data_IF_529818539565
#
_entry.id   IF_529818539565
#
_cell.length_a   1.000
_cell.length_b   1.000
_cell.length_c   1.000
_cell.angle_alpha   90.00
_cell.angle_beta   90.00
_cell.angle_gamma   90.00
#
_symmetry.space_group_name_H-M   'P 1'
#
loop_
_entity.id
_entity.type
_entity.pdbx_description
1 polymer ?
#
# COMPACT_ATOMS: atom_id res chain seq x y z
N UNK A 1 15.29 6.73 20.54
CA UNK A 1 14.89 8.45 19.76
C UNK A 1 14.03 7.92 18.42
N UNK A 2 13.11 8.55 18.41
CA UNK A 2 12.16 8.78 17.55
C UNK A 2 13.04 9.26 16.33
N UNK A 3 12.81 8.51 14.67
CA UNK A 3 13.53 9.27 13.90
C UNK A 3 12.48 9.31 12.43
N UNK A 4 12.85 9.95 11.73
CA UNK A 4 11.87 10.46 10.49
C UNK A 4 11.65 9.61 9.49
N UNK A 5 10.60 9.27 8.85
CA UNK A 5 10.58 8.24 8.21
C UNK A 5 11.27 8.53 6.62
N UNK A 6 11.70 9.17 5.94
CA UNK A 6 12.64 9.44 5.38
C UNK A 6 13.70 9.34 5.54
N UNK A 7 14.19 8.89 6.50
CA UNK A 7 15.85 8.72 6.47
C UNK A 7 16.07 7.19 6.45
N UNK A 8 14.92 6.43 5.93
CA UNK A 8 14.94 4.58 5.89
C UNK A 8 14.32 5.07 4.11
N UNK A 9 13.84 5.30 3.79
CA UNK A 9 12.99 5.54 2.49
C UNK A 9 12.88 6.23 1.94
N UNK A 10 12.47 6.21 0.53
CA UNK A 10 12.97 7.66 -0.74
C UNK A 10 11.33 7.32 -1.24
N UNK A 11 11.01 9.00 -1.36
CA UNK A 11 9.65 9.06 -2.12
C UNK A 11 10.48 8.50 -3.68
N UNK A 12 9.57 7.63 -4.15
CA UNK A 12 9.78 7.18 -5.88
C UNK A 12 8.51 7.55 -6.60
N UNK A 13 7.95 7.32 -7.68
CA UNK A 13 7.12 7.12 -8.36
C UNK A 13 7.72 8.06 -9.71
N UNK A 14 8.31 7.37 -10.40
CA UNK A 14 8.36 8.19 -12.07
C UNK A 14 7.10 8.34 -12.72
N UNK A 15 6.83 9.77 -13.42
CA UNK A 15 5.83 10.21 -14.27
C UNK A 15 5.69 9.03 -15.22
N UNK A 16 4.83 8.56 -15.60
CA UNK A 16 4.57 7.71 -16.82
C UNK A 16 5.11 7.90 -18.33
N UNK A 17 5.85 7.83 -18.80
CA UNK A 17 6.77 7.82 -20.12
C UNK A 17 5.85 7.57 -21.21
N UNK A 18 5.63 8.15 -22.67
CA UNK A 18 5.30 7.61 -23.37
C UNK A 18 5.85 5.86 -23.72
N UNK A 19 4.35 4.92 -23.97
CA UNK A 19 4.49 3.58 -24.41
C UNK A 19 3.83 3.66 -25.04
N UNK A 20 3.98 2.35 -25.91
CA UNK A 20 3.19 1.70 -27.06
C UNK A 20 2.12 0.45 -26.32
N UNK A 21 0.97 0.55 -26.88
CA UNK A 21 -0.17 -0.73 -26.22
C UNK A 21 -0.52 -0.19 -25.04
N UNK A 22 -1.11 -1.29 -24.72
CA UNK A 22 -2.18 -1.23 -22.93
C UNK A 22 -1.45 -1.32 -22.29
N UNK A 23 -1.74 -0.80 -20.85
CA UNK A 23 -1.30 -1.22 -19.38
C UNK A 23 -2.43 -0.96 -18.61
N UNK A 24 -2.30 -1.86 -17.55
CA UNK A 24 -2.92 -1.94 -16.29
C UNK A 24 -2.90 -0.64 -15.30
N UNK A 25 -3.99 0.08 -15.66
CA UNK A 25 -3.81 1.51 -14.48
C UNK A 25 -5.04 0.67 -13.07
N UNK A 26 -4.10 1.08 -12.33
CA UNK A 26 -4.42 0.62 -10.53
C UNK A 26 -4.93 2.06 -10.17
N UNK A 27 -6.39 2.49 -9.53
CA UNK A 27 -7.10 3.49 -8.73
C UNK A 27 -6.78 3.60 -7.35
N UNK A 28 -6.87 4.14 -6.76
CA UNK A 28 -7.19 3.88 -5.12
C UNK A 28 -8.02 2.74 -4.93
N UNK A 29 -9.30 2.94 -5.80
CA UNK A 29 -10.64 2.37 -5.48
C UNK A 29 -10.25 0.22 -5.82
N UNK A 30 -9.56 0.29 -6.86
CA UNK A 30 -8.96 -1.08 -7.17
C UNK A 30 -8.58 -1.85 -5.87
N UNK A 31 -8.20 -1.17 -4.71
CA UNK A 31 -7.06 -1.95 -3.91
C UNK A 31 -8.21 -2.10 -2.44
N UNK A 32 -8.37 -3.33 -2.17
CA UNK A 32 -9.66 -3.86 -1.11
C UNK A 32 -8.71 -4.48 -0.45
N UNK A 33 -8.66 -4.84 0.99
CA UNK A 33 -7.63 -5.38 1.83
C UNK A 33 -6.29 -5.60 1.74
N UNK A 34 -5.47 -4.40 0.88
CA UNK A 34 -4.27 -4.49 0.44
C UNK A 34 -4.18 -5.41 -0.79
N UNK A 35 -4.97 -6.00 -0.79
CA UNK A 35 -5.39 -6.52 -2.47
C UNK A 35 -5.58 -5.64 -3.85
N UNK A 36 -5.11 -6.05 -4.86
CA UNK A 36 -5.35 -5.17 -6.26
C UNK A 36 -6.34 -6.09 -6.67
N UNK A 37 -7.74 -5.95 -6.52
CA UNK A 37 -9.05 -6.20 -7.08
C UNK A 37 -9.40 -6.50 -8.51
N UNK A 38 -9.41 -5.07 -8.63
CA UNK A 38 -9.83 -4.39 -10.40
C UNK A 38 -8.90 -3.97 -10.83
N UNK A 39 -8.63 -3.40 -12.34
CA UNK A 39 -7.86 -2.70 -13.03
C UNK A 39 -8.78 -1.62 -14.05
N UNK A 40 -8.42 -1.06 -14.43
CA UNK A 40 -8.87 -0.44 -16.02
C UNK A 40 -7.61 -0.63 -17.14
N UNK A 41 -7.86 -1.21 -18.18
CA UNK A 41 -6.84 -0.99 -19.12
C UNK A 41 -6.62 0.44 -19.80
N UNK A 42 -5.36 0.53 -20.31
CA UNK A 42 -5.64 1.94 -20.79
C UNK A 42 -4.52 2.69 -21.81
N UNK A 43 -4.53 3.06 -22.76
CA UNK A 43 -3.29 3.86 -23.59
C UNK A 43 -2.98 4.53 -23.05
N UNK A 44 -1.88 5.22 -23.76
CA UNK A 44 -0.94 6.21 -23.19
C UNK A 44 -1.31 7.69 -23.59
N UNK A 45 -2.43 7.34 -24.24
CA UNK A 45 -3.28 8.97 -24.81
C UNK A 45 -4.61 9.21 -24.11
N UNK A 46 -5.14 8.13 -23.45
CA UNK A 46 -6.17 7.96 -23.52
C UNK A 46 -6.45 7.65 -21.85
N UNK A 47 -5.40 7.63 -20.90
CA UNK A 47 -5.03 7.27 -19.99
C UNK A 47 -5.49 8.52 -18.62
N UNK A 48 -6.41 8.59 -17.68
CA UNK A 48 -7.20 9.42 -16.92
C UNK A 48 -5.49 9.92 -16.33
N UNK A 49 -5.67 11.61 -16.12
CA UNK A 49 -4.74 12.22 -15.32
C UNK A 49 -3.90 12.15 -14.39
N UNK A 50 -5.01 10.93 -13.63
CA UNK A 50 -4.23 10.20 -12.22
C UNK A 50 -3.44 9.39 -12.68
N UNK A 51 -3.56 8.60 -13.82
CA UNK A 51 -2.41 7.53 -14.47
C UNK A 51 -1.11 8.04 -14.76
N UNK A 52 -0.54 7.98 -13.33
CA UNK A 52 0.86 8.76 -14.25
C UNK A 52 1.57 8.66 -12.78
N UNK A 53 1.78 7.00 -12.28
CA UNK A 53 3.03 7.02 -11.40
C UNK A 53 3.45 5.40 -12.34
N UNK A 54 4.72 5.37 -11.86
CA UNK A 54 5.37 3.44 -12.25
C UNK A 54 6.35 3.61 -10.93
N UNK A 55 5.91 2.05 -10.87
CA UNK A 55 6.44 1.71 -9.43
C UNK A 55 7.55 0.78 -9.97
N UNK A 56 8.32 0.08 -9.34
CA UNK A 56 9.33 -0.69 -9.13
C UNK A 56 9.30 -2.02 -8.55
N UNK A 57 9.66 -3.16 -8.70
CA UNK A 57 9.93 -4.29 -7.65
C UNK A 57 10.47 -3.49 -6.34
N UNK A 58 9.74 -4.17 -5.42
CA UNK A 58 10.09 -3.70 -4.27
C UNK A 58 9.78 -2.37 -3.86
N UNK A 59 9.31 -1.43 -4.39
CA UNK A 59 8.53 -0.57 -3.35
C UNK A 59 7.64 -0.72 -3.23
N UNK A 60 6.86 0.04 -2.27
CA UNK A 60 5.72 0.32 -1.36
C UNK A 60 4.88 0.89 -1.42
N UNK A 61 3.42 1.04 -2.31
CA UNK A 61 2.62 1.81 -1.60
C UNK A 61 1.63 2.30 -0.97
N UNK A 62 1.11 3.50 -0.86
CA UNK A 62 0.09 3.69 0.40
C UNK A 62 -0.71 4.45 -0.41
N UNK A 63 -1.83 4.94 -0.13
CA UNK A 63 -2.87 5.93 -0.15
C UNK A 63 -2.94 7.26 0.54
N UNK A 64 -2.62 8.31 0.02
CA UNK A 64 -2.37 9.70 0.36
C UNK A 64 -3.90 10.45 1.28
N UNK A 65 -4.83 9.57 0.94
CA UNK A 65 -6.22 10.03 1.90
C UNK A 65 -5.79 9.74 3.11
N UNK A 66 -6.69 10.55 3.65
CA UNK A 66 -7.08 10.76 5.32
C UNK A 66 -7.97 9.39 5.42
N UNK A 67 -8.17 8.86 6.80
CA UNK A 67 -8.87 7.41 6.59
C UNK A 67 -8.68 6.46 5.86
N UNK A 68 -7.60 6.30 4.96
CA UNK A 68 -7.88 5.33 3.93
C UNK A 68 -6.11 4.41 4.64
N UNK A 69 -6.84 2.74 4.57
CA UNK A 69 -5.87 2.37 5.05
C UNK A 69 -5.32 1.34 3.80
N UNK A 70 -4.94 1.80 2.59
CA UNK A 70 -4.60 0.51 1.59
C UNK A 70 -2.89 0.53 0.91
N UNK A 71 -2.39 -0.19 1.17
CA UNK A 71 -1.35 -0.50 1.35
C UNK A 71 -0.64 -1.84 0.57
N UNK A 72 0.26 -1.43 -0.55
CA UNK A 72 0.48 -2.92 -1.34
C UNK A 72 2.14 -2.68 -1.57
N UNK A 73 2.40 -4.02 -1.66
CA UNK A 73 3.79 -4.33 -2.03
C UNK A 73 4.10 -4.26 -3.32
N UNK A 74 5.57 -3.84 -4.54
CA UNK A 74 5.54 -4.03 -5.76
C UNK A 74 6.46 -5.19 -6.10
N UNK A 75 5.47 -6.29 -6.51
CA UNK A 75 6.08 -7.57 -7.11
C UNK A 75 6.53 -7.66 -8.91
N UNK A 76 6.47 -8.38 -8.75
CA UNK A 76 7.34 -8.90 -10.44
C UNK A 76 6.38 -8.34 -11.62
N UNK A 77 4.93 -8.82 -11.22
CA UNK A 77 3.87 -9.14 -12.19
C UNK A 77 3.15 -7.04 -12.24
N UNK A 78 3.34 -6.61 -10.85
CA UNK A 78 2.70 -5.41 -10.78
C UNK A 78 4.11 -4.55 -10.87
N UNK A 79 4.90 -4.56 -11.11
CA UNK A 79 5.62 -3.75 -11.74
C UNK A 79 5.31 -2.91 -12.68
N UNK A 80 5.04 -3.78 -13.88
CA UNK A 80 4.33 -2.95 -15.08
C UNK A 80 3.23 -2.45 -15.04
N UNK A 81 2.35 -2.15 -13.95
CA UNK A 81 1.26 -1.36 -13.45
C UNK A 81 1.20 0.24 -13.45
N UNK A 82 0.59 1.00 -13.99
CA UNK A 82 0.57 2.47 -13.73
C UNK A 82 -0.63 2.51 -12.32
N UNK A 83 0.29 3.52 -11.76
CA UNK A 83 -0.85 3.86 -10.82
C UNK A 83 -0.84 5.16 -10.38
N UNK A 84 -2.22 5.13 -9.36
CA UNK A 84 -2.78 6.72 -9.12
C UNK A 84 -1.97 7.84 -8.81
N UNK A 85 -1.74 8.89 -8.71
CA UNK A 85 -0.80 9.87 -7.83
C UNK A 85 -1.88 9.86 -6.61
N UNK A 86 -2.64 9.03 -6.39
CA UNK A 86 -3.71 9.20 -5.29
C UNK A 86 -2.29 8.32 -3.93
N UNK A 87 -1.57 7.81 -4.36
CA UNK A 87 -0.15 7.10 -3.74
C UNK A 87 0.82 7.58 -3.44
N UNK A 88 1.28 7.11 -2.46
CA UNK A 88 2.52 7.80 -2.63
C UNK A 88 3.04 6.27 -2.83
N UNK A 89 4.59 6.09 -3.59
CA UNK A 89 5.28 5.19 -3.64
C UNK A 89 6.43 5.97 -3.35
N UNK A 90 7.10 4.36 -2.18
CA UNK A 90 7.76 4.91 -1.16
C UNK A 90 9.13 3.69 -1.67
N UNK A 91 10.75 3.62 -2.06
CA UNK A 91 11.25 2.52 -1.97
C UNK A 91 12.21 2.72 -0.63
N UNK A 92 12.42 1.65 -0.53
CA UNK A 92 13.17 1.25 0.92
C UNK A 92 14.44 1.42 0.89
N UNK A 93 15.34 2.14 1.95
CA UNK A 93 16.61 2.25 1.42
C UNK A 93 17.41 0.77 1.84
N UNK A 94 18.85 0.73 1.98
CA UNK A 94 19.29 -0.31 1.91
C UNK A 94 19.28 -1.36 3.04
N UNK A 95 19.10 -0.43 4.37
CA UNK A 95 18.46 -1.38 5.51
C UNK A 95 17.48 -1.76 6.15
N UNK A 96 16.40 -1.60 4.80
CA UNK A 96 15.01 -1.42 5.25
C UNK A 96 14.53 -2.86 4.34
N UNK A 97 13.74 -3.79 4.76
CA UNK A 97 13.21 -4.34 3.64
C UNK A 97 11.92 -4.40 3.54
N UNK A 98 11.61 -4.34 2.41
CA UNK A 98 9.99 -3.94 1.68
C UNK A 98 8.86 -4.66 1.88
N UNK A 99 9.04 -5.83 2.80
CA UNK A 99 8.11 -6.48 3.91
C UNK A 99 8.08 -6.10 5.05
N UNK A 100 8.82 -5.66 6.01
CA UNK A 100 9.10 -4.39 6.60
C UNK A 100 8.49 -3.30 7.25
N UNK A 101 8.73 -2.81 5.42
CA UNK A 101 8.00 -1.55 5.32
C UNK A 101 6.30 -1.45 4.67
N UNK A 102 5.94 -2.49 4.34
CA UNK A 102 4.69 -2.88 3.95
C UNK A 102 4.28 -2.71 5.07
N UNK A 103 4.51 -4.15 6.28
CA UNK A 103 3.80 -3.85 7.92
C UNK A 103 4.16 -2.65 8.55
N UNK A 104 4.65 -1.63 8.22
CA UNK A 104 4.74 -0.61 9.11
C UNK A 104 3.98 0.75 8.55
N UNK A 105 3.49 0.72 7.21
CA UNK A 105 2.49 1.71 6.65
C UNK A 105 1.05 1.16 7.29
N UNK A 106 1.18 -0.52 7.41
CA UNK A 106 0.13 -0.82 7.82
C UNK A 106 -0.44 -0.63 9.68
N UNK A 107 0.51 -0.44 9.81
CA UNK A 107 0.49 -0.03 11.50
C UNK A 107 -0.61 0.65 11.91
N UNK A 108 -0.87 0.61 12.82
CA UNK A 108 -2.16 1.76 13.38
C UNK A 108 -1.54 2.94 13.59
N UNK A 109 -0.22 2.98 14.60
CA UNK A 109 0.75 4.41 14.38
C UNK A 109 0.82 5.18 13.19
N UNK A 110 1.44 4.32 12.36
CA UNK A 110 1.84 5.03 10.66
C UNK A 110 0.21 5.61 10.49
N UNK A 111 -0.83 4.99 10.58
CA UNK A 111 -1.89 5.69 9.83
C UNK A 111 -2.89 6.79 10.77
N UNK A 112 -2.49 6.60 12.34
CA UNK A 112 -2.65 7.98 12.55
C UNK A 112 -1.65 9.02 12.79
N UNK A 113 -0.45 9.01 12.49
CA UNK A 113 0.29 9.81 12.19
C UNK A 113 0.30 10.50 10.88
N UNK A 114 -0.07 9.83 9.80
CA UNK A 114 -0.31 10.14 8.76
C UNK A 114 -1.76 11.11 8.56
N UNK A 115 -2.54 10.57 9.42
CA UNK A 115 -4.16 10.80 9.01
C UNK A 115 -4.07 12.39 9.60
N UNK A 116 -3.22 12.64 10.80
CA UNK A 116 -2.69 13.51 11.46
C UNK A 116 -2.17 14.78 10.56
N UNK A 117 -1.54 14.32 9.70
CA UNK A 117 -1.00 15.35 8.91
C UNK A 117 -1.44 15.31 7.60
N UNK A 118 -3.11 14.83 7.39
CA UNK A 118 -3.79 15.12 6.02
C UNK A 118 -3.86 16.88 6.09
N UNK A 119 -3.88 17.05 4.46
CA UNK A 119 -4.51 18.72 4.58
C UNK A 119 -5.39 18.59 3.32
N UNK A 120 -6.20 19.64 2.88
CA UNK A 120 -7.12 20.20 2.32
C UNK A 120 -8.71 20.06 2.54
N UNK A 121 -9.27 20.78 2.07
CA UNK A 121 -10.55 22.08 2.39
C UNK A 121 -11.48 20.14 1.96
N UNK A 122 -11.50 20.13 1.01
CA UNK A 122 -12.70 18.97 0.16
C UNK A 122 -12.38 17.84 0.77
N UNK A 123 -10.82 17.29 -0.33
CA UNK A 123 -10.33 15.59 0.25
C UNK A 123 -9.25 16.22 0.79
N UNK A 124 -9.14 15.65 1.85
CA UNK A 124 -7.47 15.71 3.23
C UNK A 124 -6.75 14.49 2.57
N UNK A 125 -5.64 15.00 2.19
CA UNK A 125 -4.65 14.11 2.17
C UNK A 125 -2.89 14.53 2.24
N UNK A 126 -2.25 13.24 2.60
CA UNK A 126 -0.80 13.84 2.91
C UNK A 126 -0.16 14.13 1.93
N UNK A 127 0.27 15.08 1.97
CA UNK A 127 1.31 15.71 1.10
C UNK A 127 2.87 15.97 1.74
N UNK A 128 3.63 16.35 0.82
CA UNK A 128 5.43 15.74 1.11
C UNK A 128 5.35 16.45 2.25
N UNK A 129 5.24 17.69 2.89
CA UNK A 129 5.88 18.74 4.07
C UNK A 129 4.56 17.77 5.35
N UNK A 130 3.44 16.96 4.96
CA UNK A 130 3.32 16.26 6.20
C UNK A 130 4.31 14.75 6.05
N UNK A 131 4.53 14.08 4.90
CA UNK A 131 4.86 12.98 5.25
C UNK A 131 6.32 12.97 5.80
N UNK A 132 7.23 14.05 5.41
CA UNK A 132 9.02 14.90 6.52
C UNK A 132 8.50 14.36 7.92
N UNK A 133 7.26 14.98 8.47
CA UNK A 133 6.46 14.80 9.92
C UNK A 133 6.30 13.53 10.45
N UNK A 134 6.07 12.70 9.91
CA UNK A 134 6.08 11.25 10.04
C UNK A 134 7.24 10.54 10.96
N UNK A 135 6.66 10.22 11.79
CA UNK A 135 8.15 9.63 13.18
C UNK A 135 8.02 8.71 13.12
N UNK A 136 8.87 7.55 13.23
CA UNK A 136 8.81 6.02 13.68
C UNK A 136 9.75 6.21 14.70
N UNK A 137 9.82 4.89 15.60
CA UNK A 137 10.69 4.48 16.32
C UNK A 137 12.30 4.12 15.76
N UNK A 138 13.41 4.28 16.58
CA UNK A 138 14.41 3.58 16.09
C UNK A 138 14.11 2.32 15.10
N UNK A 139 15.00 2.42 13.80
CA UNK A 139 14.78 1.30 12.98
C UNK A 139 15.24 -0.31 13.81
N UNK A 140 14.62 -1.30 13.70
CA UNK A 140 15.20 -2.37 14.33
C UNK A 140 16.46 -2.93 12.87
N UNK A 141 17.21 -3.23 13.26
CA UNK A 141 18.43 -3.77 12.43
C UNK A 141 17.46 -5.16 11.56
N UNK A 142 18.38 -5.83 10.17
CA UNK A 142 17.87 -6.38 9.69
C UNK A 142 17.15 -7.79 9.70
N UNK A 143 17.92 -8.76 10.94
CA UNK A 143 17.65 -10.44 11.61
C UNK A 143 16.04 -9.73 12.62
N UNK A 144 16.75 -8.35 13.31
CA UNK A 144 15.02 -7.84 14.06
C UNK A 144 13.75 -7.68 13.15
N UNK A 145 13.77 -7.37 12.19
CA UNK A 145 13.04 -7.45 10.96
C UNK A 145 12.69 -8.21 10.34
N UNK A 146 13.45 -8.94 10.14
CA UNK A 146 13.17 -10.39 9.52
C UNK A 146 12.27 -11.09 10.76
N UNK A 147 12.48 -10.91 11.92
CA UNK A 147 11.73 -11.68 12.73
C UNK A 147 10.47 -11.05 12.94
N UNK A 148 10.20 -9.60 12.69
CA UNK A 148 8.95 -9.31 12.88
C UNK A 148 8.28 -9.17 11.45
N UNK A 149 8.64 -9.62 10.64
CA UNK A 149 7.62 -9.93 8.94
C UNK A 149 7.41 -11.18 9.58
N UNK A 150 8.45 -12.49 9.95
CA UNK A 150 8.01 -13.71 10.31
C UNK A 150 6.61 -13.32 11.00
N UNK A 151 6.81 -12.56 12.14
CA UNK A 151 5.68 -12.85 13.11
C UNK A 151 4.49 -12.55 12.45
N UNK A 152 4.51 -10.96 12.04
CA UNK A 152 3.23 -10.59 11.06
C UNK A 152 2.52 -11.32 10.07
N UNK A 153 3.29 -11.93 9.02
CA UNK A 153 2.98 -12.75 8.33
C UNK A 153 2.12 -13.97 8.75
N UNK A 154 2.74 -14.83 9.79
CA UNK A 154 2.16 -16.10 10.44
C UNK A 154 0.60 -15.49 11.29
N UNK A 155 0.56 -14.36 11.36
CA UNK A 155 -0.75 -13.83 12.01
C UNK A 155 -1.57 -13.14 11.13
N UNK A 156 -1.02 -12.94 10.14
CA UNK A 156 -2.01 -12.48 8.60
C UNK A 156 -3.20 -13.83 8.34
N UNK A 157 -1.47 -14.65 8.04
CA UNK A 157 -2.27 -16.47 7.37
C UNK A 157 -3.72 -16.74 8.35
N UNK A 158 -3.56 -16.81 9.56
CA UNK A 158 -4.17 -16.88 10.52
C UNK A 158 -5.68 -16.25 10.78
N UNK A 159 -5.32 -14.78 9.76
CA UNK A 159 -6.55 -13.64 10.25
C UNK A 159 -7.21 -14.43 9.06
N UNK A 160 -6.59 -14.89 7.64
CA UNK A 160 -7.28 -14.85 6.58
C UNK A 160 -8.06 -16.50 6.30
N UNK A 161 -7.46 -17.51 6.99
CA UNK A 161 -7.99 -18.97 7.66
C UNK A 161 -8.91 -18.34 8.29
N UNK A 162 -9.17 -17.92 9.31
CA UNK A 162 -10.56 -17.72 10.04
C UNK A 162 -10.94 -17.16 9.28
N UNK A 163 -11.32 -15.65 8.26
CA UNK A 163 -12.08 -15.32 7.71
C UNK A 163 -13.02 -15.90 6.75
N UNK A 164 -11.98 -16.64 6.22
CA UNK A 164 -12.33 -17.94 4.79
C UNK A 164 -13.14 -19.17 5.96
N UNK A 165 -13.13 -19.62 6.69
CA UNK A 165 -13.91 -20.53 7.60
C UNK A 165 -15.30 -19.72 7.95
N UNK A 166 -15.61 -18.18 8.63
CA UNK A 166 -16.35 -17.40 8.48
C UNK A 166 -17.52 -17.26 7.58
N UNK A 167 -16.95 -17.32 6.08
CA UNK A 167 -17.79 -17.35 4.98
C UNK A 167 -18.54 -18.94 4.66
N UNK A 168 -17.88 -20.02 4.50
CA UNK A 168 -17.67 -21.17 4.35
C UNK A 168 -18.97 -21.73 5.45
N UNK A 169 -18.96 -20.98 6.93
CA UNK A 169 -20.27 -21.21 7.89
C UNK A 169 -20.78 -20.40 7.73
N UNK A 170 -21.19 -19.18 6.99
CA UNK A 170 -22.35 -18.63 6.73
C UNK A 170 -23.39 -19.48 5.10
N UNK A 171 -22.13 -19.55 4.29
CA UNK A 171 -22.44 -20.13 3.24
C UNK A 171 -23.72 -21.73 3.64
N UNK A 172 -22.98 -22.67 4.68
CA UNK A 172 -23.29 -23.60 5.24
C UNK A 172 -24.84 -23.44 6.26
N UNK A 173 -24.72 -22.23 6.99
CA UNK A 173 -26.06 -22.12 7.21
C UNK A 173 -26.86 -21.20 6.56
N UNK A 174 -26.97 -20.98 5.62
CA UNK A 174 -27.99 -20.25 4.32
C UNK A 174 -28.20 -21.63 3.60
N UNK A 175 -27.56 -22.56 3.62
CA UNK A 175 -27.39 -23.71 2.94
C UNK A 175 -28.78 -24.50 3.64
N UNK A 176 -28.59 -23.92 4.95
CA UNK A 176 -29.54 -25.47 6.12
C UNK A 176 -30.91 -25.00 6.55
N UNK A 177 -31.10 -23.45 5.60
CA UNK A 177 -32.28 -22.63 6.66
C UNK A 177 -32.87 -22.17 5.57
N UNK A 178 -32.55 -22.08 3.88
CA UNK A 178 -33.41 -22.17 2.72
C UNK A 178 -34.04 -23.20 2.85
N UNK A 179 -35.60 -23.38 2.94
CA UNK A 179 -36.58 -23.90 2.39
C UNK A 179 -37.23 -22.96 1.25
#
# INVERSE_FOLDING_TARGET
>A
MSEKILNFCNISGDSVKKYGGIKKYIATGDIIDNKIVSYTEVDYNNKPSRANQNAQMGDVLFAKMKDTKKVISIDEENANYIYSTGFYIIRPSENVLTDYLYWLFNSPKFNRDKDKYCKGATQKALNNDGLKKIEIKELPNIEEQKSIICKLNKISEVIERKKEQLVILDELIKSQFVE
#
